data_IF_889025897861
#
_entry.id   IF_889025897861
#
_cell.length_a   1.000
_cell.length_b   1.000
_cell.length_c   1.000
_cell.angle_alpha   90.00
_cell.angle_beta   90.00
_cell.angle_gamma   90.00
#
_symmetry.space_group_name_H-M   'P 1'
#
loop_
_entity.id
_entity.type
_entity.pdbx_description
1 polymer ?
#
# COMPACT_ATOMS: atom_id res chain seq x y z
N UNK A 1 -7.75 -6.52 12.16
CA UNK A 1 -6.95 -6.61 10.21
C UNK A 1 -8.04 -4.87 10.41
N UNK A 2 -7.77 -4.62 8.87
CA UNK A 2 -8.58 -3.05 8.62
C UNK A 2 -9.44 -3.53 7.60
N UNK A 3 -11.06 -3.15 6.91
CA UNK A 3 -11.59 -3.43 6.57
C UNK A 3 -10.88 -3.01 5.06
N UNK A 4 -11.00 -3.69 3.81
CA UNK A 4 -10.48 -2.67 2.65
C UNK A 4 -11.76 -1.47 2.22
N UNK A 5 -11.04 -0.32 2.48
CA UNK A 5 -11.74 1.03 1.97
C UNK A 5 -12.22 1.34 1.12
N UNK A 6 -12.50 1.27 -0.22
CA UNK A 6 -12.55 1.80 -1.76
C UNK A 6 -13.29 2.85 -1.33
N UNK A 7 -13.83 3.49 -0.55
CA UNK A 7 -14.34 5.16 -0.41
C UNK A 7 -13.12 6.27 -0.38
N UNK A 8 -11.63 5.96 -0.52
CA UNK A 8 -10.76 6.91 -1.05
C UNK A 8 -10.41 7.96 -0.33
N UNK A 9 -10.91 7.53 1.34
CA UNK A 9 -10.54 8.51 2.22
C UNK A 9 -9.91 7.53 3.57
N UNK A 10 -8.30 7.64 3.72
CA UNK A 10 -8.25 7.03 5.27
C UNK A 10 -6.42 6.16 4.94
N UNK A 11 -5.73 6.53 5.76
CA UNK A 11 -4.56 5.90 6.31
C UNK A 11 -5.27 4.30 6.34
N UNK A 12 -4.78 3.16 5.51
CA UNK A 12 -5.10 2.24 6.08
C UNK A 12 -4.10 1.52 6.38
N UNK A 13 -4.26 0.72 6.92
CA UNK A 13 -3.30 -0.10 8.64
C UNK A 13 -3.18 -1.50 8.02
N UNK A 14 -2.37 -2.51 7.20
CA UNK A 14 -2.56 -4.15 7.34
C UNK A 14 -1.45 -4.51 8.27
N UNK A 15 -1.34 -5.07 8.89
CA UNK A 15 -0.53 -6.09 10.15
C UNK A 15 -0.68 -7.62 10.32
N UNK A 16 -0.27 -8.02 9.86
CA UNK A 16 0.44 -9.52 9.96
C UNK A 16 1.00 -9.94 10.90
N UNK A 17 0.65 -10.39 12.67
CA UNK A 17 1.46 -10.41 13.50
C UNK A 17 2.18 -11.82 13.24
N UNK A 18 1.48 -12.93 12.85
CA UNK A 18 2.82 -13.92 12.18
C UNK A 18 2.71 -14.31 11.06
N UNK A 19 3.19 -13.34 9.88
CA UNK A 19 4.06 -13.28 8.82
C UNK A 19 5.07 -14.54 8.41
N UNK A 20 4.72 -15.29 7.34
CA UNK A 20 5.32 -16.65 7.22
C UNK A 20 6.42 -16.01 6.12
N UNK A 21 7.27 -17.14 6.26
CA UNK A 21 8.82 -16.24 5.52
C UNK A 21 8.69 -16.45 4.15
N UNK A 22 9.04 -15.42 3.21
CA UNK A 22 8.69 -15.41 1.99
C UNK A 22 8.11 -14.05 1.57
N UNK A 23 8.38 -13.79 0.55
CA UNK A 23 8.32 -12.45 -0.31
C UNK A 23 6.98 -11.84 -0.50
N UNK A 24 6.36 -11.01 -0.18
CA UNK A 24 5.18 -10.10 0.40
C UNK A 24 5.23 -9.36 -0.85
N UNK A 25 4.08 -9.63 -1.84
CA UNK A 25 3.74 -8.10 -3.06
C UNK A 25 2.57 -7.96 -2.22
N UNK A 26 2.79 -6.27 -2.53
CA UNK A 26 2.06 -4.72 -1.90
C UNK A 26 1.40 -4.42 -3.34
N UNK A 27 0.09 -4.70 -3.59
CA UNK A 27 -1.06 -4.20 -4.39
C UNK A 27 -2.24 -3.28 -3.90
N UNK A 28 -1.90 -1.59 -4.98
CA UNK A 28 -3.20 -1.14 -4.82
C UNK A 28 -3.93 -0.99 -5.86
N UNK A 29 -5.38 -1.06 -5.47
CA UNK A 29 -6.39 -1.33 -6.34
C UNK A 29 -6.85 0.29 -6.58
N UNK A 30 -6.81 0.66 -7.91
CA UNK A 30 -7.30 2.06 -8.43
C UNK A 30 -8.40 2.32 -8.84
N UNK A 31 -9.30 2.16 -8.66
CA UNK A 31 -10.93 2.07 -8.82
C UNK A 31 -11.24 3.35 -9.17
N UNK A 32 -10.85 4.32 -10.60
CA UNK A 32 -11.01 5.60 -10.84
C UNK A 32 -12.25 6.26 -10.53
N UNK A 33 -12.45 7.00 -10.22
CA UNK A 33 -13.15 7.88 -10.07
C UNK A 33 -14.46 8.22 -10.62
N UNK A 34 -15.42 8.23 -10.69
CA UNK A 34 -16.66 8.00 -11.68
C UNK A 34 -17.08 9.95 -11.52
N UNK A 35 -16.14 10.41 -11.53
CA UNK A 35 -16.27 12.56 -11.04
C UNK A 35 -15.24 13.04 -11.86
N UNK A 36 -15.94 13.66 -12.56
CA UNK A 36 -15.09 14.57 -13.80
C UNK A 36 -13.86 15.05 -13.65
N UNK A 37 -13.45 14.44 -14.39
CA UNK A 37 -11.90 15.44 -14.79
C UNK A 37 -10.92 16.45 -14.61
N UNK A 38 -11.25 17.05 -12.66
CA UNK A 38 -10.27 17.74 -12.42
C UNK A 38 -9.65 17.89 -10.96
N UNK A 39 -9.06 16.13 -11.07
CA UNK A 39 -8.11 16.02 -10.33
C UNK A 39 -6.93 15.26 -10.17
N UNK A 40 -6.02 16.33 -10.58
CA UNK A 40 -4.81 15.63 -10.43
C UNK A 40 -4.06 14.52 -10.03
N UNK A 41 -2.93 14.25 -10.40
CA UNK A 41 -2.70 13.07 -10.14
C UNK A 41 -2.46 12.85 -8.74
N UNK A 42 -3.33 11.21 -8.54
CA UNK A 42 -2.90 10.87 -7.22
C UNK A 42 -1.47 10.48 -6.73
N UNK A 43 -1.38 10.72 -5.58
CA UNK A 43 -0.21 10.48 -4.55
C UNK A 43 -0.63 9.36 -3.57
N UNK A 44 0.38 8.31 -3.85
CA UNK A 44 0.33 7.33 -2.72
C UNK A 44 1.32 7.26 -2.04
N UNK A 45 1.31 6.86 -1.04
CA UNK A 45 2.59 6.99 -0.18
C UNK A 45 2.10 5.96 0.71
N UNK A 46 3.67 4.84 0.56
CA UNK A 46 2.96 3.49 1.64
C UNK A 46 4.17 3.57 2.60
N UNK A 47 3.96 2.92 3.93
CA UNK A 47 5.23 2.67 4.74
C UNK A 47 5.12 0.88 4.79
N UNK A 48 6.14 0.10 4.91
CA UNK A 48 6.01 -1.02 5.06
C UNK A 48 7.22 -1.26 5.75
N UNK A 49 6.87 -1.55 7.29
CA UNK A 49 8.04 -1.72 8.55
C UNK A 49 7.89 -3.87 8.07
N UNK A 50 9.23 -4.22 8.83
CA UNK A 50 8.91 -5.77 8.86
C UNK A 50 9.78 -5.71 10.27
N UNK A 51 9.90 -6.56 11.06
CA UNK A 51 10.28 -6.86 12.75
C UNK A 51 9.75 -5.93 13.33
N UNK A 52 8.70 -5.31 13.91
CA UNK A 52 8.43 -3.87 13.95
C UNK A 52 8.90 -4.31 15.76
N UNK A 53 9.03 -3.45 16.22
CA UNK A 53 9.44 -3.16 17.80
C UNK A 53 10.80 -4.15 18.11
N UNK A 54 11.55 -4.34 17.08
CA UNK A 54 12.86 -5.39 17.55
C UNK A 54 13.80 -4.64 16.88
N UNK A 55 15.16 -4.91 17.44
CA UNK A 55 16.38 -4.35 16.52
C UNK A 55 16.50 -4.45 15.04
N UNK A 56 15.82 -5.88 14.90
CA UNK A 56 15.78 -5.93 13.41
C UNK A 56 14.92 -5.19 12.93
N UNK A 57 14.27 -4.06 13.21
CA UNK A 57 12.68 -3.28 12.46
C UNK A 57 13.45 -2.70 11.22
N UNK A 58 12.53 -2.86 10.04
CA UNK A 58 13.11 -2.15 8.76
C UNK A 58 11.74 -1.53 8.17
N UNK A 59 12.23 -0.58 7.93
CA UNK A 59 11.36 0.39 7.61
C UNK A 59 11.75 1.11 6.23
N UNK A 60 10.90 0.63 4.74
CA UNK A 60 10.54 1.09 3.04
C UNK A 60 9.17 2.23 3.42
N UNK A 61 9.80 3.56 2.90
CA UNK A 61 9.04 3.81 2.22
C UNK A 61 8.78 4.19 1.09
N UNK A 62 7.79 4.04 0.23
CA UNK A 62 7.41 4.21 -0.92
C UNK A 62 6.21 5.45 -1.18
N UNK A 63 7.01 6.46 -2.37
CA UNK A 63 6.14 7.23 -2.38
C UNK A 63 5.73 7.19 -4.43
N UNK A 64 4.51 7.12 -4.60
CA UNK A 64 3.97 7.32 -6.25
C UNK A 64 3.12 8.05 -6.74
N UNK A 65 3.03 8.78 -7.99
CA UNK A 65 1.94 9.14 -8.43
C UNK A 65 1.64 8.00 -8.96
N UNK A 66 -0.07 8.01 -9.17
CA UNK A 66 -1.07 6.80 -10.07
C UNK A 66 -1.76 7.94 -11.07
N UNK A 67 -1.04 7.37 -12.22
CA UNK A 67 -1.44 8.15 -13.47
C UNK A 67 -2.28 7.48 -14.17
N UNK A 68 -2.62 6.38 -14.56
CA UNK A 68 -3.39 5.60 -15.25
C UNK A 68 -4.91 4.60 -14.47
N UNK A 69 -5.82 4.81 -15.06
CA UNK A 69 -6.66 3.47 -14.53
C UNK A 69 -6.20 2.36 -15.03
N UNK A 70 -5.48 1.74 -14.28
CA UNK A 70 -5.19 0.41 -13.11
C UNK A 70 -5.79 0.24 -12.16
N UNK A 71 -6.75 -0.88 -12.62
CA UNK A 71 -7.07 -1.71 -11.98
C UNK A 71 -6.80 -2.23 -10.30
N UNK A 72 -5.26 -2.91 -10.90
CA UNK A 72 -4.78 -3.15 -9.65
C UNK A 72 -3.13 -2.73 -10.17
N UNK A 73 -2.08 -2.06 -8.97
CA UNK A 73 -0.58 -1.46 -9.12
C UNK A 73 0.13 -1.95 -8.01
N UNK A 74 1.60 -2.86 -8.68
CA UNK A 74 1.99 -2.62 -7.84
C UNK A 74 2.69 -1.41 -6.69
N UNK A 75 2.54 -1.45 -5.13
CA UNK A 75 2.74 -0.59 -5.09
C UNK A 75 4.43 -0.73 -3.75
N UNK A 76 4.82 -2.08 -4.04
CA UNK A 76 6.13 -2.46 -3.49
C UNK A 76 6.40 -3.80 -2.80
N UNK A 77 7.73 -4.38 -2.63
CA UNK A 77 7.67 -5.70 -2.16
C UNK A 77 8.52 -5.18 -1.12
N UNK A 78 7.71 -6.73 -0.18
CA UNK A 78 9.16 -6.83 0.86
C UNK A 78 9.22 -8.53 1.09
N UNK A 79 10.49 -9.11 1.57
CA UNK A 79 10.83 -10.11 2.37
C UNK A 79 10.86 -10.94 3.89
N UNK A 80 10.25 -11.29 4.15
CA UNK A 80 10.15 -11.46 5.65
C UNK A 80 10.93 -12.85 5.53
N UNK A 81 12.34 -13.05 6.32
CA UNK A 81 12.86 -13.99 6.92
C UNK A 81 13.04 -14.53 7.96
#
# INVERSE_FOLDING_TARGET
>A
MSQDFTGGYGPEQFSLRNAKPGRYKVEAHYCGRRQQLVTGATTLMLRLTTHWGTPKQKDQMVTMRLKDRAETVLVGEFTVE
#
